data_IF_891857668581
#
_entry.id   IF_891857668581
#
_cell.length_a   1.000
_cell.length_b   1.000
_cell.length_c   1.000
_cell.angle_alpha   90.00
_cell.angle_beta   90.00
_cell.angle_gamma   90.00
#
_symmetry.space_group_name_H-M   'P 1'
#
loop_
_entity.id
_entity.type
_entity.pdbx_description
1 polymer ?
#
# COMPACT_ATOMS: atom_id res chain seq x y z
N UNK A 1 5.35 -20.10 14.56
CA UNK A 1 6.11 -20.45 13.20
C UNK A 1 5.71 -20.68 11.35
N UNK A 2 5.79 -19.74 10.54
CA UNK A 2 5.37 -20.15 9.31
C UNK A 2 6.07 -21.28 8.59
N UNK A 3 6.21 -22.01 8.52
CA UNK A 3 6.85 -23.29 7.36
C UNK A 3 7.22 -22.53 5.97
N UNK A 4 6.49 -21.43 5.58
CA UNK A 4 6.59 -20.55 4.23
C UNK A 4 7.57 -19.87 4.03
N UNK A 5 8.32 -19.56 2.98
CA UNK A 5 9.06 -18.26 2.88
C UNK A 5 8.50 -17.22 2.76
N UNK A 6 7.39 -17.11 1.64
CA UNK A 6 7.13 -16.20 0.93
C UNK A 6 5.31 -15.97 1.72
N UNK A 7 4.76 -15.40 1.79
CA UNK A 7 3.19 -15.49 2.27
C UNK A 7 2.81 -14.05 1.10
N UNK A 8 1.61 -14.72 0.49
CA UNK A 8 0.85 -13.83 -0.16
C UNK A 8 -0.33 -13.35 0.47
N UNK A 9 -1.13 -12.26 0.63
CA UNK A 9 -2.09 -11.91 1.60
C UNK A 9 -2.87 -11.06 0.01
N UNK A 10 -3.66 -11.78 -0.95
CA UNK A 10 -4.49 -10.86 -1.65
C UNK A 10 -6.05 -10.93 -1.93
N UNK A 11 -6.71 -9.95 -2.06
CA UNK A 11 -7.85 -9.61 -2.58
C UNK A 11 -8.35 -10.59 -3.60
N UNK A 12 -9.78 -10.89 -3.50
CA UNK A 12 -10.12 -12.17 -4.05
C UNK A 12 -10.80 -11.57 -5.67
N UNK A 13 -10.02 -10.18 -5.90
CA UNK A 13 -10.57 -9.50 -7.28
C UNK A 13 -9.39 -9.32 -8.08
N UNK A 14 -8.32 -9.86 -8.16
CA UNK A 14 -6.74 -9.63 -8.53
C UNK A 14 -7.42 -11.13 -9.68
N UNK A 15 -7.32 -10.59 -11.02
CA UNK A 15 -7.13 -10.85 -12.44
C UNK A 15 -5.40 -11.44 -11.97
N UNK A 16 -4.92 -12.94 -12.55
CA UNK A 16 -3.92 -13.24 -12.58
C UNK A 16 -3.37 -13.80 -13.53
N UNK A 17 -3.92 -13.90 -14.74
CA UNK A 17 -3.64 -14.32 -16.17
C UNK A 17 -2.54 -13.79 -16.88
N UNK A 18 -1.57 -12.96 -15.84
CA UNK A 18 -0.44 -12.35 -16.38
C UNK A 18 0.51 -12.53 -15.49
N UNK A 19 0.53 -13.40 -14.36
CA UNK A 19 1.17 -13.45 -12.97
C UNK A 19 1.65 -14.74 -12.85
N UNK A 20 3.42 -14.61 -13.18
CA UNK A 20 3.67 -16.42 -12.52
C UNK A 20 4.83 -16.19 -11.74
N UNK A 21 4.11 -17.06 -10.42
CA UNK A 21 4.26 -17.17 -8.69
C UNK A 21 6.04 -17.74 -8.78
N UNK A 22 6.32 -18.30 -9.35
CA UNK A 22 8.04 -18.99 -9.89
C UNK A 22 8.84 -17.79 -9.94
N UNK A 23 8.35 -16.67 -11.49
CA UNK A 23 8.92 -16.10 -11.57
C UNK A 23 9.16 -14.66 -10.93
N UNK A 24 8.26 -14.07 -10.27
CA UNK A 24 7.59 -13.44 -9.42
C UNK A 24 8.79 -13.61 -8.24
N UNK A 25 8.98 -15.13 -7.57
CA UNK A 25 9.64 -15.04 -6.56
C UNK A 25 11.02 -15.10 -6.73
N UNK A 26 11.56 -15.21 -7.90
CA UNK A 26 12.88 -15.46 -8.33
C UNK A 26 13.20 -14.08 -8.40
N UNK A 27 12.53 -13.05 -8.44
CA UNK A 27 13.03 -11.56 -9.28
C UNK A 27 12.80 -10.92 -7.35
N UNK A 28 11.94 -11.32 -6.50
CA UNK A 28 11.78 -10.79 -4.93
C UNK A 28 12.93 -11.51 -4.00
N UNK A 29 13.73 -12.64 -4.47
CA UNK A 29 14.59 -13.11 -3.98
C UNK A 29 16.19 -12.60 -4.11
N UNK A 30 16.33 -12.50 -6.04
CA UNK A 30 17.15 -11.68 -6.76
C UNK A 30 17.53 -10.38 -5.71
N UNK A 31 16.35 -9.54 -6.00
CA UNK A 31 16.22 -8.10 -5.61
C UNK A 31 16.11 -7.95 -4.17
N UNK A 32 16.08 -9.17 -3.16
CA UNK A 32 15.93 -8.82 -1.91
C UNK A 32 14.71 -8.22 -0.89
N UNK A 33 13.91 -8.22 -1.95
CA UNK A 33 12.69 -7.63 -1.71
C UNK A 33 11.88 -8.67 -0.86
N UNK A 34 11.26 -7.89 0.63
CA UNK A 34 11.39 -8.35 1.94
C UNK A 34 9.54 -8.09 1.87
N UNK A 35 8.99 -7.00 0.95
CA UNK A 35 7.52 -6.66 0.93
C UNK A 35 7.59 -6.39 0.19
N UNK A 36 6.68 -6.78 -0.97
CA UNK A 36 6.43 -7.12 -2.58
C UNK A 36 4.98 -6.95 -2.76
N UNK A 37 4.57 -6.11 -3.97
CA UNK A 37 3.48 -6.52 -5.13
C UNK A 37 3.69 -7.10 -6.26
N UNK A 38 2.76 -7.63 -6.66
CA UNK A 38 3.20 -8.07 -8.53
C UNK A 38 2.49 -6.29 -8.63
N UNK A 39 2.67 -5.96 -9.97
CA UNK A 39 2.74 -4.59 -10.50
C UNK A 39 0.80 -4.78 -10.83
N UNK A 40 0.20 -3.48 -10.80
CA UNK A 40 -1.16 -3.44 -11.56
C UNK A 40 -1.12 -2.80 -13.24
N UNK A 41 -2.15 -3.66 -13.80
CA UNK A 41 -1.89 -3.60 -15.12
C UNK A 41 -2.17 -2.10 -15.16
N UNK A 42 -2.03 -0.89 -16.26
CA UNK A 42 -2.31 0.15 -16.23
C UNK A 42 -3.90 0.57 -16.25
N UNK A 43 -4.82 -0.68 -17.26
CA UNK A 43 -5.97 -0.57 -17.40
C UNK A 43 -6.70 -0.99 -16.39
N UNK A 44 -5.91 -1.81 -14.95
CA UNK A 44 -6.91 -1.82 -13.76
C UNK A 44 -7.90 -0.77 -13.26
N UNK A 45 -9.01 -1.15 -12.70
CA UNK A 45 -10.03 0.27 -12.32
C UNK A 45 -9.46 0.35 -11.02
N UNK A 46 -9.61 1.39 -10.10
CA UNK A 46 -9.67 2.19 -8.93
C UNK A 46 -7.89 2.09 -8.46
N UNK A 47 -7.15 2.38 -9.61
CA UNK A 47 -5.60 2.92 -9.25
C UNK A 47 -5.86 3.68 -8.07
N UNK A 48 -5.38 3.71 -6.74
CA UNK A 48 -5.12 4.48 -6.16
C UNK A 48 -3.84 5.20 -5.73
N UNK A 49 -2.78 4.44 -5.61
CA UNK A 49 -1.22 4.73 -5.98
C UNK A 49 -0.38 4.73 -6.96
N UNK A 50 0.01 6.05 -7.56
CA UNK A 50 0.80 5.73 -8.82
C UNK A 50 1.58 4.15 -8.94
N UNK A 51 2.43 4.37 -7.61
CA UNK A 51 3.53 3.64 -7.31
C UNK A 51 3.23 1.91 -7.88
N UNK A 52 2.16 1.57 -7.27
CA UNK A 52 1.33 0.22 -7.89
C UNK A 52 1.57 -0.26 -9.58
N UNK A 53 1.86 0.95 -10.55
CA UNK A 53 1.17 0.94 -11.67
C UNK A 53 2.59 0.48 -12.30
N UNK A 54 2.15 -0.72 -13.36
CA UNK A 54 3.17 -1.36 -13.98
C UNK A 54 3.98 -0.31 -15.01
N UNK A 55 4.91 -0.05 -14.42
CA UNK A 55 6.36 0.18 -15.87
C UNK A 55 6.73 -0.89 -16.85
N UNK A 56 6.27 -1.11 -18.04
CA UNK A 56 6.06 -2.03 -18.81
C UNK A 56 7.94 -2.17 -18.95
N UNK A 57 9.03 -1.28 -18.85
CA UNK A 57 10.51 -1.15 -19.24
C UNK A 57 11.62 -1.73 -18.22
N UNK A 58 10.76 -2.03 -16.98
CA UNK A 58 11.52 -2.44 -15.96
C UNK A 58 11.04 -3.94 -15.49
N UNK A 59 11.98 -4.06 -15.20
CA UNK A 59 11.78 -5.68 -14.21
C UNK A 59 10.79 -5.28 -12.63
N UNK A 60 11.01 -4.71 -11.91
CA UNK A 60 10.44 -4.00 -10.73
C UNK A 60 11.18 -2.48 -10.43
N UNK A 61 10.32 -1.96 -9.95
CA UNK A 61 10.65 -0.49 -8.75
C UNK A 61 10.38 -0.55 -7.59
N UNK A 62 11.07 0.23 -7.09
CA UNK A 62 10.98 0.72 -5.41
C UNK A 62 10.36 1.87 -4.95
N UNK A 63 10.34 3.00 -5.96
CA UNK A 63 9.47 4.41 -6.10
C UNK A 63 9.11 5.01 -7.03
N UNK A 64 8.66 6.05 -7.17
CA UNK A 64 7.77 6.67 -8.66
C UNK A 64 8.12 8.15 -8.08
N UNK A 65 8.17 9.12 -9.08
CA UNK A 65 7.86 10.36 -9.31
C UNK A 65 6.27 10.83 -10.40
N UNK A 66 6.00 11.95 -9.51
CA UNK A 66 4.76 12.56 -10.14
C UNK A 66 4.64 13.68 -9.48
N UNK A 67 4.46 14.67 -10.53
CA UNK A 67 4.55 15.93 -10.08
C UNK A 67 2.97 16.29 -10.36
N UNK A 68 2.52 15.46 -10.81
CA UNK A 68 0.03 15.54 -10.90
C UNK A 68 -0.34 15.00 -10.17
N UNK A 69 -1.23 15.04 -9.85
CA UNK A 69 -2.30 14.10 -8.78
C UNK A 69 -2.27 15.22 -7.34
N UNK A 70 -2.86 14.39 -6.27
CA UNK A 70 -2.93 14.80 -4.74
C UNK A 70 -2.10 14.69 -3.63
N UNK A 71 -0.69 13.40 -4.39
CA UNK A 71 0.35 13.44 -3.68
C UNK A 71 1.39 13.36 -5.03
N UNK A 72 2.55 14.69 -4.18
CA UNK A 72 3.66 15.23 -5.22
C UNK A 72 4.48 13.65 -4.99
N UNK A 73 5.42 13.40 -5.58
CA UNK A 73 6.54 12.62 -5.63
C UNK A 73 7.36 13.11 -6.46
N UNK A 74 8.59 13.73 -5.10
CA UNK A 74 9.70 14.22 -5.46
C UNK A 74 10.73 13.63 -5.52
N UNK A 75 12.57 13.86 -4.96
CA UNK A 75 13.65 12.93 -4.67
C UNK A 75 13.73 13.56 -3.39
N UNK A 76 12.37 14.43 -2.73
CA UNK A 76 12.50 14.31 -1.16
C UNK A 76 11.48 13.30 -0.45
N UNK A 77 10.69 13.03 -1.65
CA UNK A 77 9.81 11.81 -1.01
C UNK A 77 9.87 10.47 -0.81
N UNK A 78 10.51 10.20 0.17
CA UNK A 78 11.33 9.05 0.13
C UNK A 78 10.54 8.29 0.97
N UNK A 79 9.25 8.60 1.26
CA UNK A 79 8.29 7.61 2.00
C UNK A 79 7.01 7.29 0.96
N UNK A 80 6.25 6.11 1.56
CA UNK A 80 4.80 6.16 1.27
C UNK A 80 3.91 7.26 1.08
N UNK A 81 3.08 7.12 -0.48
CA UNK A 81 3.03 5.71 -0.97
C UNK A 81 4.54 6.00 -2.24
N UNK A 82 5.11 7.34 -2.10
CA UNK A 82 6.50 7.41 -3.26
C UNK A 82 7.36 6.71 -3.26
N UNK A 83 7.78 6.00 -2.13
CA UNK A 83 8.84 5.21 -2.23
C UNK A 83 8.55 3.52 -0.83
N UNK A 84 9.34 2.73 -1.13
CA UNK A 84 8.71 1.52 -0.06
C UNK A 84 7.87 1.24 0.03
N UNK A 85 6.56 1.06 -0.62
CA UNK A 85 5.01 1.33 -0.52
C UNK A 85 4.52 0.11 -1.26
N UNK A 86 4.06 -0.85 -0.99
CA UNK A 86 2.70 -1.73 -1.63
C UNK A 86 1.70 -1.37 -0.85
N UNK A 87 0.11 -1.90 -1.65
CA UNK A 87 -0.86 -1.47 -1.15
C UNK A 87 -1.59 -2.45 -0.38
N UNK A 88 -2.44 -2.40 0.15
CA UNK A 88 -2.89 -3.57 0.77
C UNK A 88 -3.71 -5.02 0.23
N UNK A 89 -4.21 -5.07 -0.90
CA UNK A 89 -4.68 -5.67 -1.75
C UNK A 89 -4.04 -6.92 -2.57
N UNK A 90 -2.54 -6.66 -2.91
CA UNK A 90 -1.70 -7.62 -3.01
C UNK A 90 -0.55 -7.89 -2.77
N UNK A 91 -0.01 -7.32 -1.38
CA UNK A 91 1.17 -7.61 -1.16
C UNK A 91 1.70 -9.32 -0.76
N UNK A 92 2.86 -9.11 -0.93
CA UNK A 92 3.64 -10.37 -0.78
C UNK A 92 4.58 -10.51 0.67
N UNK A 93 4.50 -11.37 1.55
CA UNK A 93 5.80 -11.26 2.20
C UNK A 93 6.69 -11.65 2.60
N UNK A 94 7.94 -11.67 2.83
CA UNK A 94 9.13 -12.82 3.43
C UNK A 94 8.34 -13.04 4.76
N UNK A 95 8.87 -14.10 5.07
CA UNK A 95 8.63 -14.96 6.50
C UNK A 95 8.90 -13.68 7.68
N UNK A 96 9.99 -13.44 7.57
CA UNK A 96 10.30 -12.29 8.65
C UNK A 96 9.08 -11.12 8.75
N UNK A 97 8.78 -10.07 7.48
CA UNK A 97 8.65 -9.33 7.65
C UNK A 97 6.66 -9.88 7.02
N UNK A 98 6.38 -10.58 6.97
CA UNK A 98 4.88 -11.29 7.55
C UNK A 98 5.09 -11.26 9.15
N UNK A 99 5.75 -12.15 9.78
CA UNK A 99 5.83 -11.99 11.06
C UNK A 99 5.78 -10.71 12.11
N UNK A 100 6.21 -9.80 11.52
CA UNK A 100 6.05 -7.89 11.75
C UNK A 100 4.08 -7.95 11.36
N UNK A 101 4.03 -8.12 10.39
CA UNK A 101 3.22 -7.45 10.08
C UNK A 101 1.80 -8.02 10.14
N UNK A 102 1.82 -9.39 11.06
CA UNK A 102 1.02 -10.15 11.14
C UNK A 102 -0.29 -9.44 12.46
N UNK A 103 0.81 -8.64 13.37
CA UNK A 103 0.59 -8.18 14.78
C UNK A 103 0.31 -6.71 14.50
N UNK A 104 0.51 -6.31 13.09
CA UNK A 104 0.24 -4.88 12.73
C UNK A 104 -1.50 -4.80 12.67
N UNK A 105 -1.61 -5.67 11.52
CA UNK A 105 -2.89 -6.62 11.30
C UNK A 105 -3.65 -6.57 12.57
N UNK A 106 -5.32 -5.95 12.74
CA UNK A 106 -5.60 -5.53 14.00
C UNK A 106 -6.71 -6.82 13.98
N UNK A 107 -7.63 -7.51 14.94
CA UNK A 107 -8.87 -8.59 14.08
C UNK A 107 -10.10 -8.02 14.41
N UNK A 108 -10.09 -6.09 14.57
CA UNK A 108 -10.75 -5.73 14.76
C UNK A 108 -11.39 -4.89 13.52
N UNK A 109 -10.88 -5.00 12.58
CA UNK A 109 -10.72 -4.59 11.14
C UNK A 109 -11.89 -5.06 10.02
N UNK A 110 -12.61 -4.48 9.74
CA UNK A 110 -13.72 -4.61 8.24
C UNK A 110 -13.47 -4.70 7.25
N UNK A 111 -12.22 -3.19 6.85
CA UNK A 111 -11.93 -2.71 5.86
C UNK A 111 -10.13 -2.54 5.47
N UNK A 112 -9.94 -2.13 6.97
CA UNK A 112 -8.21 -1.88 7.08
C UNK A 112 -7.61 -1.60 6.16
N UNK A 113 -8.42 -0.38 5.24
CA UNK A 113 -7.74 0.80 4.21
C UNK A 113 -6.81 1.68 5.13
N UNK A 114 -5.21 1.72 4.30
CA UNK A 114 -4.49 3.07 5.16
C UNK A 114 -3.63 2.63 6.39
N UNK A 115 -3.66 1.12 6.30
CA UNK A 115 -2.60 0.50 7.48
C UNK A 115 -1.39 0.12 6.53
N UNK A 116 -1.75 -0.26 4.79
CA UNK A 116 -0.25 -0.27 4.02
C UNK A 116 0.39 0.80 4.20
N UNK A 117 0.06 2.00 4.58
CA UNK A 117 1.22 3.03 4.53
C UNK A 117 2.40 2.66 5.65
N UNK A 118 1.95 1.97 7.05
CA UNK A 118 2.59 1.63 7.93
C UNK A 118 3.79 -0.14 7.50
N UNK A 119 3.27 -0.88 6.18
CA UNK A 119 3.62 -2.38 6.08
C UNK A 119 5.30 -1.93 6.07
N UNK A 120 5.43 -0.96 5.09
CA UNK A 120 7.04 -0.52 5.26
C UNK A 120 7.61 -0.73 6.51
N UNK A 121 7.40 -0.79 7.73
CA UNK A 121 8.11 -1.01 9.13
C UNK A 121 7.82 -2.31 9.39
N UNK A 122 7.99 -3.08 8.62
CA UNK A 122 7.75 -4.57 8.79
C UNK A 122 9.45 -4.87 7.97
N UNK A 123 9.65 -4.45 6.93
CA UNK A 123 10.86 -4.85 5.93
C UNK A 123 12.08 -4.86 7.10
N UNK A 124 12.97 -5.67 7.02
CA UNK A 124 14.29 -5.37 8.10
C UNK A 124 15.33 -4.68 7.12
N UNK A 125 15.14 -2.99 7.90
CA UNK A 125 16.29 -2.21 7.17
C UNK A 125 15.61 -1.04 6.21
N UNK A 126 16.02 -0.77 5.34
CA UNK A 126 15.71 0.58 4.77
C UNK A 126 14.41 0.29 4.12
N UNK A 127 13.55 0.95 3.68
CA UNK A 127 12.33 0.27 3.14
C UNK A 127 11.98 0.56 1.64
N UNK A 128 12.79 1.87 1.27
CA UNK A 128 13.29 2.10 -0.36
C UNK A 128 13.70 1.14 -0.91
N UNK A 129 14.39 0.26 -0.15
CA UNK A 129 15.36 -0.89 -0.70
C UNK A 129 14.77 -1.94 -0.83
N UNK A 130 14.05 -2.63 0.51
CA UNK A 130 13.49 -3.93 0.68
C UNK A 130 11.86 -3.30 -0.04
N UNK A 131 11.20 -2.80 0.04
CA UNK A 131 9.82 -2.86 -0.75
C UNK A 131 9.70 -1.90 -2.11
N UNK A 132 8.82 -2.48 -2.74
CA UNK A 132 8.77 -2.59 -3.96
C UNK A 132 7.89 -3.85 -4.64
N UNK A 133 7.53 -3.13 -6.45
CA UNK A 133 6.65 -3.19 -7.28
C UNK A 133 7.74 -4.30 -8.33
N UNK A 134 7.05 -5.54 -8.40
CA UNK A 134 7.97 -6.28 -9.17
C UNK A 134 6.83 -6.05 -11.11
N UNK A 135 7.59 -5.22 -11.89
CA UNK A 135 6.61 -4.78 -12.95
C UNK A 135 6.71 -5.96 -14.09
N UNK A 136 7.51 -7.01 -14.03
CA UNK A 136 7.68 -7.55 -14.84
C UNK A 136 6.51 -8.96 -14.78
N UNK A 137 6.06 -9.37 -13.70
CA UNK A 137 4.78 -9.93 -13.38
C UNK A 137 3.95 -8.92 -12.90
N UNK A 138 2.45 -9.25 -13.34
CA UNK A 138 1.73 -8.45 -13.06
C UNK A 138 0.25 -8.72 -13.11
N UNK A 139 -1.02 -8.16 -12.21
CA UNK A 139 -2.29 -8.47 -12.25
C UNK A 139 -3.29 -7.48 -12.70
N UNK A 140 -4.72 -7.74 -12.58
CA UNK A 140 -5.72 -6.78 -12.72
C UNK A 140 -6.36 -7.03 -12.11
N UNK A 141 -6.54 -5.22 -11.44
CA UNK A 141 -7.53 -5.27 -10.42
C UNK A 141 -8.70 -4.72 -10.82
N UNK A 142 -9.79 -5.75 -10.55
CA UNK A 142 -10.84 -5.58 -11.27
C UNK A 142 -11.83 -4.77 -10.47
N UNK A 143 -11.65 -4.23 -9.30
CA UNK A 143 -12.46 -3.42 -8.75
C UNK A 143 -13.75 -3.92 -8.12
N UNK A 144 -14.14 -5.23 -7.77
CA UNK A 144 -15.51 -5.92 -7.48
C UNK A 144 -15.69 -5.89 -6.10
N UNK A 145 -16.54 -4.57 -5.74
CA UNK A 145 -16.72 -4.34 -4.20
C UNK A 145 -17.91 -5.69 -3.44
N UNK A 146 -16.80 -6.56 -2.91
CA UNK A 146 -17.59 -7.60 -1.87
C UNK A 146 -18.52 -7.13 -0.92
N UNK A 147 -17.27 -5.71 -0.17
CA UNK A 147 -19.39 -4.96 1.11
C UNK A 147 -19.70 -4.13 0.55
N UNK A 148 -20.88 -4.19 0.77
CA UNK A 148 -21.59 -3.18 0.49
C UNK A 148 -22.93 -2.91 -0.45
N UNK A 149 -22.50 -4.30 -1.02
CA UNK A 149 -23.88 -4.95 -2.00
C UNK A 149 -23.39 -4.25 -3.63
N UNK A 150 -23.98 -4.39 -4.66
CA UNK A 150 -24.35 -3.78 -5.75
C UNK A 150 -24.71 -2.20 -5.59
N UNK A 151 -24.13 -1.38 -5.97
CA UNK A 151 -24.16 -0.06 -6.36
C UNK A 151 -25.55 0.26 -6.95
N UNK A 152 -26.66 0.75 -5.78
CA UNK A 152 -28.02 1.32 -6.83
C UNK A 152 -27.40 2.00 -8.18
N UNK A 153 -27.70 1.26 -9.41
CA UNK A 153 -27.58 1.79 -10.58
C UNK A 153 -28.54 2.85 -10.61
N UNK A 154 -28.26 4.09 -11.00
CA UNK A 154 -29.03 4.97 -11.26
C UNK A 154 -29.87 4.94 -12.46
N UNK A 155 -30.50 3.58 -12.24
CA UNK A 155 -32.01 3.66 -13.67
C UNK A 155 -32.45 5.29 -13.99
N UNK A 156 -32.03 6.17 -14.43
CA UNK A 156 -32.73 7.02 -15.14
C UNK A 156 -33.93 6.63 -15.71
N UNK A 157 -35.07 5.63 -15.14
CA UNK A 157 -36.46 5.58 -15.54
C UNK A 157 -37.17 6.42 -14.41
N UNK A 158 -37.60 7.86 -14.51
CA UNK A 158 -38.59 8.37 -14.10
C UNK A 158 -39.93 7.56 -13.39
N UNK A 159 -40.51 7.63 -12.59
CA UNK A 159 -41.76 7.26 -11.80
C UNK A 159 -41.68 5.88 -10.79
N UNK A 160 -41.64 5.80 -9.75
CA UNK A 160 -42.50 5.47 -9.21
C UNK A 160 -42.57 6.11 -7.46
N UNK A 161 -43.66 6.44 -6.72
CA UNK A 161 -43.29 6.78 -5.23
C UNK A 161 -43.28 5.75 -4.53
N UNK A 162 -41.49 5.55 -3.62
CA UNK A 162 -41.47 5.46 -2.47
C UNK A 162 -39.87 5.78 -1.37
N UNK A 163 -39.96 7.09 -1.48
CA UNK A 163 -38.68 7.36 -0.23
C UNK A 163 -38.30 6.14 0.64
N UNK A 164 -38.16 5.15 0.82
CA UNK A 164 -37.59 4.42 1.36
C UNK A 164 -36.15 4.76 1.71
N UNK A 165 -36.27 5.38 3.24
CA UNK A 165 -34.39 5.48 3.83
C UNK A 165 -33.68 4.63 3.41
N UNK A 166 -33.27 4.09 1.96
CA UNK A 166 -32.50 2.83 2.11
C UNK A 166 -31.61 3.52 2.46
N UNK A 167 -30.29 2.77 3.58
CA UNK A 167 -29.32 3.26 3.95
C UNK A 167 -28.09 2.94 2.58
N UNK A 168 -27.62 3.91 2.22
CA UNK A 168 -26.43 3.56 1.54
C UNK A 168 -25.53 2.52 1.98
N UNK A 169 -25.63 0.97 1.74
CA UNK A 169 -24.44 0.40 2.36
C UNK A 169 -23.22 0.90 2.36
N UNK A 170 -23.07 0.97 1.25
CA UNK A 170 -21.39 1.47 0.72
C UNK A 170 -21.13 2.95 1.27
N UNK A 171 -21.62 4.10 1.59
CA UNK A 171 -21.39 5.20 2.31
C UNK A 171 -21.37 5.07 3.77
N UNK A 172 -21.80 3.45 4.48
CA UNK A 172 -21.68 3.23 5.58
C UNK A 172 -20.41 2.47 5.81
N UNK A 173 -19.99 1.47 4.98
CA UNK A 173 -18.57 0.66 4.92
C UNK A 173 -17.32 1.82 4.37
N UNK A 174 -17.80 2.78 3.83
CA UNK A 174 -16.79 3.71 3.80
C UNK A 174 -16.33 4.89 5.14
N UNK A 175 -17.44 5.21 5.66
CA UNK A 175 -17.61 5.87 7.24
C UNK A 175 -16.83 4.64 8.42
N UNK A 176 -17.53 3.87 8.23
CA UNK A 176 -16.26 2.51 8.73
C UNK A 176 -14.79 2.64 8.93
N UNK A 177 -14.68 2.57 7.36
CA UNK A 177 -13.20 2.18 6.96
C UNK A 177 -12.66 3.83 7.48
N UNK A 178 -13.38 5.07 7.51
CA UNK A 178 -12.57 6.25 7.86
C UNK A 178 -12.34 5.96 9.19
N UNK A 179 -13.16 5.26 9.97
CA UNK A 179 -13.32 5.07 11.55
C UNK A 179 -12.16 4.14 12.03
N UNK A 180 -11.76 3.56 11.08
CA UNK A 180 -11.19 2.02 11.86
C UNK A 180 -9.60 2.91 11.50
N UNK A 181 -9.36 3.92 9.96
CA UNK A 181 -8.38 4.08 10.00
C UNK A 181 -7.82 5.53 11.14
N UNK A 182 -8.79 6.13 11.51
CA UNK A 182 -8.63 7.12 12.43
C UNK A 182 -7.99 6.44 13.83
N UNK A 183 -8.58 5.43 14.21
CA UNK A 183 -8.39 4.44 15.28
C UNK A 183 -7.18 3.45 15.42
N UNK A 184 -6.85 2.90 14.52
CA UNK A 184 -5.24 2.72 14.12
C UNK A 184 -4.44 3.73 14.15
N UNK A 185 -4.48 5.01 13.49
CA UNK A 185 -3.49 6.06 13.84
C UNK A 185 -3.34 6.55 15.04
N UNK A 186 -4.17 6.80 16.30
CA UNK A 186 -4.64 7.17 17.37
C UNK A 186 -3.42 5.73 18.21
N UNK A 187 -4.11 4.25 18.11
CA UNK A 187 -3.08 3.21 18.38
C UNK A 187 -1.98 3.23 18.31
N UNK A 188 -1.52 3.72 17.18
CA UNK A 188 0.25 3.91 16.19
C UNK A 188 0.81 5.43 17.55
N UNK A 189 0.19 6.01 17.45
CA UNK A 189 0.56 7.49 17.75
C UNK A 189 0.91 6.75 19.51
N UNK A 190 0.07 6.27 20.11
CA UNK A 190 0.05 5.69 21.48
C UNK A 190 1.06 5.08 21.64
N UNK A 191 0.81 3.93 21.06
CA UNK A 191 2.57 3.00 21.10
C UNK A 191 3.39 3.40 20.91
N UNK A 192 3.85 4.35 19.89
CA UNK A 192 5.22 5.11 19.68
C UNK A 192 5.54 5.73 20.93
N UNK A 193 4.44 6.25 21.92
CA UNK A 193 4.83 7.19 22.80
C UNK A 193 5.14 6.77 23.96
N UNK A 194 4.36 5.74 24.33
CA UNK A 194 4.43 4.60 25.35
C UNK A 194 5.75 3.69 25.07
N UNK A 195 6.77 3.55 24.18
CA UNK A 195 7.72 2.97 23.87
C UNK A 195 8.86 3.64 23.94
N UNK A 196 9.15 4.07 25.22
CA UNK A 196 10.25 5.03 25.78
C UNK A 196 11.91 5.00 24.70
N UNK A 197 11.91 3.59 24.55
CA UNK A 197 13.39 2.91 23.84
C UNK A 197 12.79 2.72 21.82
N UNK A 198 11.45 3.28 21.52
CA UNK A 198 11.11 3.51 20.20
C UNK A 198 11.97 4.53 19.39
N UNK A 199 12.79 4.48 18.30
CA UNK A 199 13.20 5.24 17.28
C UNK A 199 12.96 5.10 15.68
N UNK A 200 12.13 5.81 15.79
CA UNK A 200 11.82 6.20 14.22
C UNK A 200 13.00 5.50 13.06
N UNK A 201 13.16 4.49 12.52
CA UNK A 201 13.97 4.21 11.68
C UNK A 201 14.60 5.22 10.09
N UNK A 202 13.18 5.83 10.02
CA UNK A 202 13.13 6.89 8.97
C UNK A 202 12.92 8.23 9.25
N UNK A 203 12.98 8.95 10.39
CA UNK A 203 13.32 9.75 10.79
C UNK A 203 14.96 10.68 10.51
N UNK A 204 15.41 9.50 10.58
CA UNK A 204 16.89 10.08 10.74
C UNK A 204 17.42 10.08 9.12
N UNK A 205 16.69 9.33 8.12
CA UNK A 205 16.76 9.46 6.75
C UNK A 205 17.01 10.65 5.84
N UNK A 206 15.66 11.50 6.67
CA UNK A 206 15.57 13.06 6.14
C UNK A 206 16.78 14.06 6.69
N UNK A 207 16.82 13.54 7.91
CA UNK A 207 18.33 14.68 8.41
C UNK A 207 19.51 14.59 7.76
N UNK A 208 19.86 12.75 7.53
CA UNK A 208 21.52 13.29 7.04
C UNK A 208 21.32 13.76 5.35
N UNK A 209 20.26 14.52 4.38
CA UNK A 209 20.02 14.72 3.34
C UNK A 209 19.81 16.48 3.58
N UNK A 210 20.29 17.35 4.76
CA UNK A 210 19.54 18.63 4.07
C UNK A 210 21.28 19.05 3.16
N UNK A 211 21.05 19.56 2.39
CA UNK A 211 22.33 20.10 1.75
C UNK A 211 23.35 20.83 3.12
N UNK A 212 23.91 20.69 3.23
CA UNK A 212 25.29 21.51 3.99
C UNK A 212 25.40 22.79 3.07
N UNK A 213 24.52 23.82 3.64
CA UNK A 213 24.76 25.29 2.85
C UNK A 213 26.65 25.51 2.87
N UNK A 214 26.69 25.40 1.39
CA UNK A 214 27.86 25.69 1.17
C UNK A 214 28.20 26.95 1.43
N UNK A 215 29.35 27.83 3.05
CA UNK A 215 29.23 29.08 3.14
C UNK A 215 29.73 29.36 1.62
N UNK A 216 29.65 30.36 1.12
CA UNK A 216 30.40 31.25 -0.04
C UNK A 216 31.74 32.06 1.32
N UNK A 217 32.49 31.34 0.74
CA UNK A 217 33.50 32.34 1.24
C UNK A 217 33.57 33.22 0.47
N UNK A 218 32.68 34.29 0.40
CA UNK A 218 33.71 35.53 -0.39
C UNK A 218 35.27 35.88 -0.23
N UNK A 219 35.91 35.96 -1.49
CA UNK A 219 37.31 36.64 -1.41
C UNK A 219 37.20 37.11 -2.34
#
# INVERSE_FOLDING_TARGET
VSIYDYIFLWDEDLGVQHFNPQRYLDIVKTEGLEISQPALDPNSTGIHHRITVRKRTNKFHRRVYDSRGSVKCSDASDGPPCAGFVEGMAPVFSRAAWHCAWHLIQNDLVHGWGMDIKLGYCAQGDRSKKVGIVDSEYVVHQGIQSLGGPSAKKTRNSLDLKKKHTVDMRAEIRRQSTIELKTFKQRWEQAVKEDTNWVDPFLRTRRRRKPRLIASLDT
#
